data_IF_607893696266
#
_entry.id   IF_607893696266
#
_cell.length_a   1.000
_cell.length_b   1.000
_cell.length_c   1.000
_cell.angle_alpha   90.00
_cell.angle_beta   90.00
_cell.angle_gamma   90.00
#
_symmetry.space_group_name_H-M   'P 1'
#
loop_
_entity.id
_entity.type
_entity.pdbx_description
1 polymer ?
#
# COMPACT_ATOMS: atom_id res chain seq x y z
N UNK A 1 15.26 -14.89 7.09
CA UNK A 1 14.84 -13.81 6.34
C UNK A 1 13.53 -13.95 5.64
N UNK A 2 12.36 -13.17 5.32
CA UNK A 2 11.76 -13.86 4.00
C UNK A 2 12.56 -14.03 2.66
N UNK A 3 12.30 -14.45 2.28
CA UNK A 3 12.54 -15.64 0.62
C UNK A 3 11.77 -14.77 -0.48
N UNK A 4 12.24 -13.42 -1.07
CA UNK A 4 11.42 -13.05 -2.38
C UNK A 4 12.18 -13.41 -3.79
N UNK A 5 13.25 -14.23 -3.36
CA UNK A 5 14.49 -14.20 -4.90
C UNK A 5 13.81 -14.41 -6.31
N UNK A 6 12.75 -14.91 -6.23
CA UNK A 6 11.90 -15.21 -7.57
C UNK A 6 10.77 -14.25 -7.79
N UNK A 7 10.20 -13.40 -7.11
CA UNK A 7 9.39 -12.33 -6.79
C UNK A 7 9.65 -11.26 -7.45
N UNK A 8 9.03 -10.33 -8.13
CA UNK A 8 8.53 -9.53 -8.81
C UNK A 8 7.63 -8.71 -8.21
N UNK A 9 7.62 -7.65 -7.54
CA UNK A 9 6.58 -6.82 -6.20
C UNK A 9 6.60 -5.14 -7.21
N UNK A 10 5.36 -4.72 -7.25
CA UNK A 10 4.63 -3.18 -8.10
C UNK A 10 4.83 -2.84 -6.73
N UNK A 11 5.69 -1.60 -6.34
CA UNK A 11 5.08 -0.77 -4.84
C UNK A 11 4.97 0.31 -5.36
N UNK A 12 3.50 0.54 -4.83
CA UNK A 12 2.75 2.06 -5.33
C UNK A 12 3.12 3.23 -4.50
N UNK A 13 3.11 4.34 -4.10
CA UNK A 13 3.50 5.49 -3.16
C UNK A 13 5.07 5.30 -2.79
N UNK A 14 5.83 4.71 -4.21
CA UNK A 14 7.50 4.55 -3.75
C UNK A 14 8.24 5.35 -3.16
N UNK A 15 7.82 7.09 -3.49
CA UNK A 15 8.40 8.31 -2.78
C UNK A 15 8.23 7.84 -1.49
N UNK A 16 7.20 7.45 -0.59
CA UNK A 16 7.27 7.87 0.87
C UNK A 16 8.08 7.48 1.41
N UNK A 17 8.14 7.67 3.14
CA UNK A 17 8.84 7.69 3.96
C UNK A 17 8.64 5.77 4.35
N UNK A 18 7.16 5.33 4.51
CA UNK A 18 6.79 4.00 4.33
C UNK A 18 7.78 3.01 3.50
N UNK A 19 6.67 3.70 2.22
CA UNK A 19 7.30 2.99 1.10
C UNK A 19 9.10 2.63 0.68
N UNK A 20 9.53 3.57 1.21
CA UNK A 20 11.19 3.65 1.39
C UNK A 20 11.52 1.92 2.58
N UNK A 21 10.88 2.42 3.42
CA UNK A 21 11.38 1.24 4.43
C UNK A 21 10.62 -0.03 4.05
N UNK A 22 9.99 -0.26 3.30
CA UNK A 22 9.31 -1.52 2.50
C UNK A 22 10.22 -1.79 0.91
N UNK A 23 10.68 -1.05 0.86
CA UNK A 23 11.78 -1.30 -0.80
C UNK A 23 12.74 -1.76 0.14
N UNK A 24 13.46 -1.26 0.81
CA UNK A 24 14.36 -1.69 1.23
C UNK A 24 14.52 -3.66 2.13
N UNK A 25 13.06 -3.36 2.82
CA UNK A 25 13.36 -5.07 3.53
C UNK A 25 12.59 -6.13 1.95
N UNK A 26 11.75 -5.56 1.07
CA UNK A 26 11.52 -6.54 0.03
C UNK A 26 13.17 -6.64 -0.97
N UNK A 27 13.62 -5.53 -1.14
CA UNK A 27 15.24 -5.64 -1.64
C UNK A 27 15.99 -6.83 -1.16
N UNK A 28 16.28 -6.42 0.67
CA UNK A 28 16.87 -7.43 1.81
C UNK A 28 16.41 -8.88 1.59
N UNK A 29 15.08 -9.33 0.99
CA UNK A 29 14.20 -10.42 0.91
C UNK A 29 15.11 -10.96 -0.40
N UNK A 30 15.47 -10.46 -1.71
CA UNK A 30 16.09 -10.64 -2.73
C UNK A 30 14.85 -10.07 -3.73
N UNK A 31 13.47 -9.59 -3.80
CA UNK A 31 12.53 -9.29 -4.35
C UNK A 31 13.43 -8.53 -5.39
N UNK A 32 12.28 -8.17 -7.01
CA UNK A 32 12.61 -7.46 -7.91
C UNK A 32 11.21 -6.28 -7.30
N UNK A 33 11.86 -5.04 -7.67
CA UNK A 33 10.77 -4.20 -7.41
C UNK A 33 10.75 -3.61 -8.99
N UNK A 34 9.12 -3.36 -9.06
CA UNK A 34 8.21 -2.14 -9.62
C UNK A 34 8.09 -1.20 -9.05
N UNK A 35 8.66 0.16 -9.13
CA UNK A 35 8.24 0.90 -8.33
C UNK A 35 7.68 1.98 -9.52
N UNK A 36 5.90 2.69 -8.59
CA UNK A 36 5.11 3.65 -9.24
C UNK A 36 4.89 4.21 -8.25
N UNK A 37 4.95 5.39 -8.33
CA UNK A 37 4.99 7.21 -7.88
C UNK A 37 4.98 7.82 -8.49
N UNK A 38 5.10 9.65 -8.03
CA UNK A 38 5.21 10.75 -8.76
C UNK A 38 6.26 11.53 -8.41
N UNK A 39 6.98 12.08 -9.34
CA UNK A 39 8.16 13.44 -9.21
C UNK A 39 9.41 13.34 -8.72
N UNK A 40 9.69 13.86 -8.04
CA UNK A 40 10.94 13.99 -7.13
C UNK A 40 11.28 12.65 -6.01
N UNK A 41 10.20 12.57 -5.58
CA UNK A 41 9.83 11.59 -4.43
C UNK A 41 10.00 10.44 -5.32
N UNK A 42 9.72 9.78 -6.57
CA UNK A 42 9.60 8.94 -6.98
C UNK A 42 10.87 9.02 -7.82
N UNK A 43 11.91 9.68 -8.45
CA UNK A 43 13.14 9.92 -8.70
C UNK A 43 13.87 9.83 -7.34
N UNK A 44 13.85 10.02 -6.47
CA UNK A 44 14.68 9.64 -5.51
C UNK A 44 14.58 8.45 -4.97
N UNK A 45 13.43 7.86 -4.82
CA UNK A 45 13.56 5.86 -4.91
C UNK A 45 14.25 4.93 -5.83
N UNK A 46 13.77 5.51 -6.97
CA UNK A 46 14.46 5.26 -8.11
C UNK A 46 16.17 5.12 -8.17
N UNK A 47 16.72 6.25 -7.48
CA UNK A 47 18.33 6.15 -7.38
C UNK A 47 18.68 5.24 -6.41
N UNK A 48 17.73 5.22 -5.57
CA UNK A 48 18.32 4.20 -4.45
C UNK A 48 17.75 2.64 -4.22
N UNK A 49 17.18 2.64 -5.00
CA UNK A 49 16.68 0.93 -5.21
C UNK A 49 16.62 0.94 -6.74
N UNK A 50 17.18 -0.21 -7.14
CA UNK A 50 17.36 -1.58 -8.46
C UNK A 50 15.73 -1.50 -8.41
N UNK A 51 15.14 -0.77 -9.36
CA UNK A 51 13.69 -1.60 -9.99
C UNK A 51 14.25 -2.05 -11.66
N UNK A 52 13.18 -2.81 -11.59
CA UNK A 52 12.83 -3.93 -13.17
C UNK A 52 12.74 -2.38 -13.88
N UNK A 53 11.33 -1.92 -13.61
CA UNK A 53 10.18 -0.48 -14.20
C UNK A 53 10.21 0.46 -13.06
N UNK A 54 10.25 1.35 -13.90
CA UNK A 54 9.76 2.65 -12.94
C UNK A 54 8.54 3.23 -13.75
N UNK A 55 7.33 3.59 -12.83
CA UNK A 55 6.50 4.36 -13.16
C UNK A 55 6.25 5.41 -12.56
N UNK A 56 6.56 6.89 -13.63
CA UNK A 56 5.80 8.47 -12.67
C UNK A 56 4.28 8.30 -13.20
N UNK A 57 3.59 7.73 -12.45
CA UNK A 57 2.24 8.08 -12.93
C UNK A 57 1.36 8.33 -11.70
N UNK A 58 0.12 9.36 -12.21
CA UNK A 58 -0.82 9.36 -10.96
C UNK A 58 -1.67 8.21 -11.12
N UNK A 59 -2.02 7.41 -10.05
CA UNK A 59 -2.96 6.11 -10.24
C UNK A 59 -4.28 6.64 -10.02
N UNK A 60 -4.80 8.00 -9.73
CA UNK A 60 -5.97 8.11 -9.72
C UNK A 60 -6.33 8.33 -10.97
N UNK A 61 -5.19 8.35 -12.33
CA UNK A 61 -5.80 8.70 -13.49
C UNK A 61 -5.93 7.23 -14.08
N UNK A 62 -7.29 6.70 -14.80
CA UNK A 62 -7.48 5.68 -15.68
C UNK A 62 -6.77 4.71 -16.66
N UNK A 63 -6.33 5.82 -17.33
CA UNK A 63 -4.57 5.79 -17.97
C UNK A 63 -3.55 4.97 -17.50
N UNK A 64 -3.69 5.07 -16.26
CA UNK A 64 -2.01 4.20 -15.56
C UNK A 64 -2.56 2.90 -15.46
N UNK A 65 -3.93 2.66 -15.78
CA UNK A 65 -4.19 0.86 -15.72
C UNK A 65 -3.68 0.06 -16.99
N UNK A 66 -3.40 1.04 -17.96
CA UNK A 66 -2.78 0.35 -19.38
C UNK A 66 -1.30 0.56 -19.46
N UNK A 67 -1.19 1.31 -18.81
CA UNK A 67 0.76 1.56 -18.34
C UNK A 67 0.92 0.24 -17.54
N UNK A 68 0.39 -0.22 -16.35
CA UNK A 68 0.76 -1.01 -15.30
C UNK A 68 0.38 -2.59 -16.22
N UNK A 69 -0.35 -3.05 -16.91
CA UNK A 69 -0.34 -3.89 -17.54
C UNK A 69 0.92 -4.23 -18.69
N UNK A 70 1.80 -3.14 -18.65
CA UNK A 70 3.01 -3.62 -19.47
C UNK A 70 4.12 -4.30 -18.88
N UNK A 71 3.88 -4.24 -17.29
CA UNK A 71 4.65 -4.83 -16.38
C UNK A 71 4.16 -6.36 -15.72
N UNK A 72 4.98 -7.68 -16.15
CA UNK A 72 4.59 -8.81 -15.42
C UNK A 72 4.74 -8.70 -13.59
N UNK A 73 4.29 -9.01 -12.43
CA UNK A 73 4.27 -9.12 -11.33
C UNK A 73 3.47 -9.95 -10.64
N UNK A 74 4.27 -10.64 -9.70
CA UNK A 74 3.84 -11.34 -9.06
C UNK A 74 2.55 -10.91 -7.56
N UNK A 75 3.22 -9.74 -7.49
CA UNK A 75 2.67 -8.91 -5.88
C UNK A 75 2.32 -7.71 -6.07
N UNK A 76 1.28 -6.92 -5.56
CA UNK A 76 1.11 -5.46 -5.20
C UNK A 76 1.64 -5.37 -3.83
N UNK A 77 1.83 -4.63 -3.41
CA UNK A 77 2.11 -3.41 -2.49
C UNK A 77 1.59 -1.95 -2.60
N UNK A 78 0.37 -1.77 -1.68
CA UNK A 78 -0.04 -0.76 -2.18
C UNK A 78 0.03 0.17 -0.63
N UNK A 79 1.07 1.19 -0.72
CA UNK A 79 1.53 2.13 0.19
C UNK A 79 0.69 3.39 0.22
N UNK A 80 0.14 3.59 -1.26
CA UNK A 80 -0.37 4.89 -1.39
C UNK A 80 -1.51 5.54 -1.16
N UNK A 81 -1.49 6.53 -0.82
CA UNK A 81 -2.89 7.66 -0.04
C UNK A 81 -2.49 8.76 0.46
N UNK A 82 -3.20 9.52 1.38
CA UNK A 82 -3.16 10.90 1.65
C UNK A 82 -4.00 10.28 2.73
N UNK A 83 -3.37 11.74 4.13
CA UNK A 83 -4.36 12.00 4.82
C UNK A 83 -4.34 13.38 4.95
N UNK A 84 -5.65 13.64 5.34
CA UNK A 84 -5.73 15.29 5.62
C UNK A 84 -7.25 15.42 6.58
N UNK A 85 -6.43 16.28 7.42
CA UNK A 85 -7.73 15.95 8.65
C UNK A 85 -8.93 17.17 8.12
N UNK A 86 -10.09 16.65 8.42
CA UNK A 86 -11.31 17.20 7.85
C UNK A 86 -12.32 17.50 8.42
N UNK A 87 -13.19 18.14 9.05
CA UNK A 87 -13.91 18.42 9.74
C UNK A 87 -15.24 17.80 8.78
N UNK A 88 -16.33 16.39 9.35
CA UNK A 88 -17.75 16.23 8.70
C UNK A 88 -18.42 17.13 8.35
N UNK A 89 -18.55 18.63 9.07
CA UNK A 89 -19.55 19.54 8.89
C UNK A 89 -18.82 20.48 7.37
N UNK A 90 -17.35 20.67 7.90
CA UNK A 90 -17.03 21.61 6.54
C UNK A 90 -16.26 20.51 5.24
N UNK A 91 -16.25 19.28 5.34
CA UNK A 91 -15.93 18.98 4.11
C UNK A 91 -16.93 19.22 2.88
N UNK A 92 -15.89 19.43 1.60
CA UNK A 92 -16.30 19.56 0.87
C UNK A 92 -16.25 18.58 -0.58
N UNK A 93 -16.92 18.53 -1.64
CA UNK A 93 -17.01 17.68 -2.62
C UNK A 93 -15.81 16.97 -3.34
N UNK A 94 -14.52 19.06 -3.47
CA UNK A 94 -13.19 18.63 -3.50
C UNK A 94 -12.49 17.55 -2.20
N UNK A 95 -12.99 17.73 -1.15
CA UNK A 95 -12.18 16.92 -0.15
C UNK A 95 -12.41 15.35 -0.12
N UNK A 96 -13.56 15.10 -0.91
CA UNK A 96 -14.08 13.47 -1.18
C UNK A 96 -13.35 13.37 -2.28
N UNK A 97 -13.10 14.25 -3.07
CA UNK A 97 -12.90 13.80 -5.08
C UNK A 97 -11.55 13.42 -4.57
N UNK A 98 -10.54 14.42 -4.14
CA UNK A 98 -9.31 14.00 -3.65
C UNK A 98 -8.83 12.99 -2.47
N UNK A 99 -9.51 12.57 -1.49
CA UNK A 99 -9.01 11.54 -0.50
C UNK A 99 -9.72 10.49 -1.26
N UNK A 100 -10.72 10.05 -1.97
CA UNK A 100 -10.99 8.86 -2.85
C UNK A 100 -10.34 8.09 -3.86
N UNK A 101 -9.77 9.81 -4.55
CA UNK A 101 -8.99 9.29 -6.06
C UNK A 101 -7.86 8.89 -5.51
N UNK A 102 -7.37 9.80 -4.31
CA UNK A 102 -5.79 8.95 -3.31
C UNK A 102 -6.00 7.69 -2.79
N UNK A 103 -6.73 7.62 -2.28
CA UNK A 103 -7.07 6.46 -1.43
C UNK A 103 -7.37 5.35 -1.93
N UNK A 104 -8.80 5.43 -2.54
CA UNK A 104 -9.50 4.41 -3.06
C UNK A 104 -9.30 3.84 -4.93
N UNK A 105 -9.60 4.79 -5.55
CA UNK A 105 -9.43 4.98 -6.87
C UNK A 105 -7.61 4.74 -7.11
N UNK A 106 -7.10 4.71 -6.21
CA UNK A 106 -5.51 4.53 -6.75
C UNK A 106 -5.13 3.07 -6.41
N UNK A 107 -6.16 2.69 -5.38
CA UNK A 107 -5.93 0.83 -5.47
C UNK A 107 -6.41 0.04 -6.73
N UNK A 108 -7.57 0.78 -6.50
CA UNK A 108 -8.07 0.38 -7.62
C UNK A 108 -7.83 0.03 -8.82
N UNK A 109 -7.12 1.24 -9.45
CA UNK A 109 -6.33 1.02 -10.82
C UNK A 109 -5.39 0.30 -10.72
N UNK A 110 -4.63 0.14 -9.28
CA UNK A 110 -3.37 -0.33 -9.16
C UNK A 110 -3.33 -1.85 -8.90
N UNK A 111 -4.42 -2.16 -8.60
CA UNK A 111 -4.97 -3.73 -8.84
C UNK A 111 -5.34 -3.59 -9.94
N UNK A 112 -6.12 -3.22 -10.89
CA UNK A 112 -6.59 -3.28 -12.17
C UNK A 112 -5.28 -3.72 -13.59
N UNK A 113 -4.38 -3.08 -12.72
CA UNK A 113 -2.96 -2.79 -13.85
C UNK A 113 -2.49 -4.34 -13.93
N UNK A 114 -2.23 -4.80 -12.19
CA UNK A 114 -1.39 -6.08 -11.84
C UNK A 114 -2.37 -7.26 -11.90
N UNK A 115 -3.70 -7.70 -12.10
CA UNK A 115 -4.53 -8.20 -11.53
C UNK A 115 -4.52 -9.53 -13.27
N UNK A 116 -4.61 -9.15 -14.40
CA UNK A 116 -4.09 -9.74 -15.56
C UNK A 116 -3.11 -10.74 -15.46
N UNK A 117 -2.25 -10.44 -14.92
CA UNK A 117 -1.05 -10.99 -15.28
C UNK A 117 -0.68 -12.70 -13.86
N UNK A 118 -1.32 -12.26 -12.50
CA UNK A 118 -1.51 -13.10 -11.29
C UNK A 118 -2.68 -14.15 -11.92
N UNK A 119 -3.34 -13.40 -12.42
CA UNK A 119 -4.84 -14.42 -13.02
C UNK A 119 -4.55 -15.36 -14.00
N UNK A 120 -3.93 -14.76 -14.70
CA UNK A 120 -2.89 -15.87 -15.89
C UNK A 120 -2.06 -17.04 -15.19
N UNK A 121 -0.58 -16.87 -14.45
CA UNK A 121 -0.34 -17.66 -13.66
C UNK A 121 -1.11 -18.46 -12.91
N UNK A 122 -2.40 -18.28 -12.09
CA UNK A 122 -3.02 -18.43 -11.01
C UNK A 122 -2.52 -18.28 -9.66
N UNK A 123 -1.47 -17.44 -9.69
CA UNK A 123 -0.69 -17.02 -8.46
C UNK A 123 -0.88 -15.58 -8.35
N UNK A 124 -0.85 -14.99 -6.85
CA UNK A 124 -1.07 -13.39 -6.66
C UNK A 124 -1.16 -12.93 -5.56
N UNK A 125 -0.30 -11.92 -5.03
CA UNK A 125 -0.86 -11.65 -3.35
C UNK A 125 -0.97 -9.86 -3.63
N UNK A 126 -2.12 -9.59 -3.26
CA UNK A 126 -2.33 -8.15 -3.16
C UNK A 126 -1.81 -7.76 -1.28
N UNK A 127 -1.08 -6.50 -0.97
CA UNK A 127 -0.68 -6.49 0.42
C UNK A 127 -1.19 -4.79 0.35
N UNK A 128 -2.13 -4.41 0.87
CA UNK A 128 -2.86 -2.95 0.71
C UNK A 128 -2.63 -2.69 2.23
N UNK A 129 -2.11 -1.18 2.57
CA UNK A 129 -1.67 0.01 3.53
C UNK A 129 -3.33 0.60 3.81
N UNK A 130 -4.20 0.20 4.98
CA UNK A 130 -5.28 1.22 4.95
C UNK A 130 -4.94 2.02 6.35
N UNK A 131 -6.29 2.15 7.05
CA UNK A 131 -6.43 2.77 8.53
C UNK A 131 -7.07 2.34 9.62
N UNK A 132 -6.69 2.06 10.73
CA UNK A 132 -7.61 1.85 12.01
C UNK A 132 -9.13 2.08 11.67
N UNK A 133 -9.71 0.60 11.02
CA UNK A 133 -11.23 0.55 11.68
C UNK A 133 -12.30 1.13 12.48
N UNK A 134 -11.52 1.18 14.04
CA UNK A 134 -11.90 1.34 15.15
C UNK A 134 -11.78 2.61 15.83
N UNK A 135 -10.80 3.69 14.90
CA UNK A 135 -10.57 4.73 14.53
C UNK A 135 -11.73 6.01 14.88
N UNK A 136 -12.02 6.19 15.75
CA UNK A 136 -13.04 7.53 15.90
C UNK A 136 -12.96 8.48 15.63
N UNK A 137 -11.41 9.06 15.45
CA UNK A 137 -10.86 10.29 15.42
C UNK A 137 -11.78 11.06 14.81
N UNK A 138 -12.31 12.50 15.53
CA UNK A 138 -12.43 13.63 15.53
C UNK A 138 -11.71 13.99 14.18
N UNK A 139 -12.82 14.89 13.16
CA UNK A 139 -11.81 15.62 11.96
C UNK A 139 -11.19 14.71 10.93
N UNK A 140 -11.54 13.10 10.63
CA UNK A 140 -10.83 12.36 9.77
C UNK A 140 -11.93 11.45 8.82
N UNK A 141 -13.47 11.54 9.05
CA UNK A 141 -14.27 11.60 8.43
C UNK A 141 -14.50 10.33 7.18
N UNK A 142 -14.24 11.20 6.20
CA UNK A 142 -13.56 11.00 4.98
C UNK A 142 -12.57 10.07 4.65
N UNK A 143 -11.59 10.84 5.41
CA UNK A 143 -10.29 10.11 5.09
C UNK A 143 -10.22 8.42 5.67
N UNK A 144 -11.05 8.17 6.79
CA UNK A 144 -11.84 7.03 7.57
C UNK A 144 -12.47 6.41 6.71
N UNK A 145 -13.66 6.85 5.61
CA UNK A 145 -14.58 6.01 4.80
C UNK A 145 -13.78 5.56 3.35
N UNK A 146 -12.85 6.49 2.82
CA UNK A 146 -11.93 6.32 1.87
C UNK A 146 -10.89 5.06 1.86
N UNK A 147 -10.40 5.11 3.41
CA UNK A 147 -9.31 3.68 3.74
C UNK A 147 -10.25 2.32 4.22
N UNK A 148 -11.28 2.68 5.01
CA UNK A 148 -12.10 1.68 5.17
C UNK A 148 -13.29 1.19 3.82
N UNK A 149 -13.29 1.65 2.80
CA UNK A 149 -13.70 1.24 1.76
C UNK A 149 -12.94 0.42 0.65
N UNK A 150 -11.23 0.98 0.46
CA UNK A 150 -9.84 0.26 0.12
C UNK A 150 -10.29 -1.43 0.85
N UNK A 151 -10.28 -1.71 2.19
CA UNK A 151 -10.16 -2.63 2.95
C UNK A 151 -11.29 -3.56 2.37
N UNK A 152 -12.35 -2.89 2.88
CA UNK A 152 -13.80 -3.41 2.46
C UNK A 152 -13.18 -4.37 0.68
N UNK A 153 -12.81 -3.46 -0.20
CA UNK A 153 -12.24 -4.20 -1.44
C UNK A 153 -11.71 -4.83 -1.27
N UNK A 154 -10.73 -4.91 -0.90
CA UNK A 154 -9.57 -5.96 -0.92
C UNK A 154 -10.11 -7.51 -0.26
N UNK A 155 -10.86 -7.07 1.14
CA UNK A 155 -11.81 -8.67 1.52
C UNK A 155 -12.13 -9.08 0.57
N UNK A 156 -13.56 -8.50 0.26
CA UNK A 156 -14.00 -8.71 -1.08
C UNK A 156 -13.10 -9.51 -2.54
N UNK A 157 -12.61 -8.67 -2.47
CA UNK A 157 -11.66 -9.24 -4.22
C UNK A 157 -10.86 -10.79 -3.28
N UNK A 158 -10.24 -10.64 -2.61
CA UNK A 158 -9.82 -12.07 -1.94
C UNK A 158 -10.51 -13.11 -1.89
N UNK A 159 -11.98 -13.10 -1.07
CA UNK A 159 -13.25 -13.69 -1.29
C UNK A 159 -13.71 -14.16 -2.58
N UNK A 160 -13.77 -13.42 -3.50
CA UNK A 160 -13.91 -13.59 -4.92
C UNK A 160 -12.55 -14.72 -5.87
N UNK A 161 -11.56 -14.03 -5.53
CA UNK A 161 -10.59 -14.83 -6.17
C UNK A 161 -9.46 -15.52 -5.49
N UNK A 162 -9.87 -15.91 -4.71
CA UNK A 162 -8.92 -17.18 -3.94
C UNK A 162 -8.94 -18.38 -4.51
N UNK A 163 -10.18 -18.27 -4.79
CA UNK A 163 -10.48 -20.11 -6.03
C UNK A 163 -9.53 -20.00 -7.44
N UNK A 164 -8.90 -18.85 -7.63
CA UNK A 164 -8.22 -18.53 -9.40
C UNK A 164 -6.60 -18.31 -8.72
N UNK A 165 -6.52 -18.61 -7.32
CA UNK A 165 -4.70 -18.25 -6.86
C UNK A 165 -4.76 -17.04 -6.14
N UNK A 166 -5.95 -15.91 -6.41
CA UNK A 166 -5.50 -14.42 -6.27
C UNK A 166 -5.79 -14.44 -4.47
N UNK A 167 -4.29 -13.82 -3.47
CA UNK A 167 -4.42 -13.79 -2.01
C UNK A 167 -4.62 -11.97 -2.14
N UNK A 168 -5.63 -11.70 -0.87
CA UNK A 168 -6.07 -10.07 -0.52
C UNK A 168 -5.24 -10.01 0.77
N UNK A 169 -4.44 -8.98 1.17
CA UNK A 169 -4.35 -8.95 2.88
C UNK A 169 -4.25 -7.69 3.00
N UNK A 170 -4.74 -7.00 3.72
CA UNK A 170 -4.73 -5.62 4.58
C UNK A 170 -3.98 -5.28 5.89
N UNK A 171 -2.95 -4.62 5.81
CA UNK A 171 -2.31 -4.22 7.02
C UNK A 171 -2.66 -2.51 7.51
N UNK A 172 -3.03 -2.70 8.72
CA UNK A 172 -3.25 -1.57 9.14
C UNK A 172 -2.75 -1.35 10.42
N UNK A 173 -1.74 -0.10 10.44
CA UNK A 173 -1.09 0.45 10.94
C UNK A 173 -2.35 1.17 12.37
N UNK A 174 -1.99 1.28 13.56
CA UNK A 174 -2.86 1.45 14.48
C UNK A 174 -2.70 2.46 15.25
N UNK A 175 -1.82 3.70 14.21
CA UNK A 175 -0.90 4.74 15.21
C UNK A 175 -0.18 5.50 13.55
N UNK A 176 -0.03 6.38 14.18
CA UNK A 176 0.73 7.09 13.09
C UNK A 176 2.11 6.23 12.87
N UNK A 177 2.10 6.89 11.83
CA UNK A 177 3.95 6.28 11.31
C UNK A 177 4.84 7.48 11.35
N UNK A 178 5.91 6.92 12.07
CA UNK A 178 6.96 7.39 12.21
C UNK A 178 7.55 8.18 11.15
N UNK A 179 7.56 9.58 10.42
CA UNK A 179 7.96 10.62 10.06
C UNK A 179 8.68 11.56 10.14
N UNK A 180 9.89 12.43 9.73
CA UNK A 180 10.13 13.42 9.94
C UNK A 180 9.25 14.65 10.32
N UNK A 181 7.90 14.91 9.54
CA UNK A 181 7.11 15.87 9.49
C UNK A 181 6.23 15.41 11.45
N UNK A 182 6.08 14.33 11.93
CA UNK A 182 5.77 14.06 12.64
C UNK A 182 5.72 14.08 13.78
N UNK A 183 7.66 13.66 13.91
CA UNK A 183 8.80 13.93 15.13
C UNK A 183 9.42 15.35 15.07
N UNK A 184 9.06 16.36 14.17
CA UNK A 184 8.97 17.99 13.92
C UNK A 184 7.52 18.31 14.58
N UNK A 185 6.69 17.96 14.51
CA UNK A 185 5.06 18.42 15.24
C UNK A 185 5.12 17.84 16.93
N UNK A 186 6.67 16.88 17.37
CA UNK A 186 6.47 17.22 18.57
C UNK A 186 5.72 15.67 19.08
N UNK A 187 5.65 15.02 18.45
CA UNK A 187 5.13 13.10 18.88
C UNK A 187 6.58 12.15 19.08
N UNK A 188 5.86 11.93 20.06
CA UNK A 188 7.05 10.79 21.20
C UNK A 188 7.37 9.63 20.18
N UNK A 189 8.63 8.82 20.38
CA UNK A 189 8.61 7.82 19.67
C UNK A 189 7.83 6.56 19.91
N UNK A 190 7.25 6.67 21.35
CA UNK A 190 6.61 5.51 21.66
C UNK A 190 4.85 5.36 20.92
N UNK A 191 4.95 6.74 20.51
CA UNK A 191 3.25 7.33 19.82
C UNK A 191 3.37 6.62 18.22
N UNK A 192 4.47 6.39 17.67
CA UNK A 192 4.81 6.51 16.13
C UNK A 192 5.00 4.93 16.15
N UNK A 193 4.54 4.30 14.69
CA UNK A 193 4.74 2.90 14.49
C UNK A 193 5.94 3.31 13.52
N UNK A 194 7.23 2.40 13.93
CA UNK A 194 8.05 2.43 13.24
C UNK A 194 8.42 1.44 11.66
N UNK A 195 8.57 2.61 10.22
CA UNK A 195 8.16 2.30 9.10
C UNK A 195 9.15 0.64 8.95
N UNK A 196 9.90 0.75 9.46
CA UNK A 196 10.65 -0.89 9.81
C UNK A 196 10.13 -1.86 10.50
N UNK A 197 9.05 -2.15 10.96
CA UNK A 197 8.29 -2.61 11.82
C UNK A 197 6.98 -3.22 10.59
N UNK A 198 6.45 -2.28 10.25
CA UNK A 198 5.47 -2.11 9.06
C UNK A 198 5.84 -2.90 7.89
N UNK A 199 7.81 -2.73 7.16
CA UNK A 199 7.89 -3.18 6.17
C UNK A 199 8.58 -4.99 6.54
N UNK A 200 8.39 -4.99 7.59
CA UNK A 200 8.67 -6.39 8.18
C UNK A 200 7.11 -7.15 8.21
N UNK A 201 6.39 -6.41 8.54
CA UNK A 201 5.06 -6.92 8.43
C UNK A 201 4.59 -7.35 6.90
N UNK A 202 4.64 -6.66 5.90
CA UNK A 202 4.85 -6.65 4.37
C UNK A 202 5.06 -7.60 4.14
N UNK A 203 6.55 -7.95 4.58
CA UNK A 203 7.41 -9.04 4.23
C UNK A 203 6.77 -10.42 4.23
N UNK A 204 6.44 -10.37 5.67
CA UNK A 204 5.79 -11.66 6.46
C UNK A 204 4.28 -12.19 5.75
N UNK A 205 3.40 -11.24 5.73
CA UNK A 205 2.22 -11.05 4.62
C UNK A 205 2.50 -11.76 2.99
N UNK A 206 3.88 -11.69 2.49
CA UNK A 206 4.05 -11.74 0.98
C UNK A 206 4.82 -13.15 1.57
N UNK A 207 5.60 -13.46 2.44
CA UNK A 207 6.33 -15.00 2.25
C UNK A 207 5.38 -16.29 2.82
N UNK A 208 4.30 -16.26 2.94
CA UNK A 208 3.23 -17.27 3.27
C UNK A 208 2.69 -17.75 2.18
N UNK A 209 2.82 -19.71 3.22
CA UNK A 209 2.59 -20.43 1.68
C UNK A 209 1.19 -20.07 1.13
N UNK A 210 0.46 -20.56 -0.10
CA UNK A 210 -0.47 -21.12 -0.95
C UNK A 210 -1.95 -21.44 0.63
N UNK A 211 -1.54 -22.44 1.15
CA UNK A 211 -2.89 -22.75 1.91
C UNK A 211 -2.66 -22.15 3.53
N UNK A 212 -1.71 -21.21 3.97
CA UNK A 212 -2.21 -20.57 4.76
C UNK A 212 -1.63 -19.01 4.41
N UNK A 213 -2.91 -18.27 4.21
CA UNK A 213 -2.96 -17.04 4.11
C UNK A 213 -3.55 -15.64 5.13
N UNK A 214 -3.17 -14.43 5.04
CA UNK A 214 -3.29 -13.39 6.35
C UNK A 214 -4.29 -12.84 5.34
N UNK A 215 -5.25 -12.53 5.86
CA UNK A 215 -6.25 -11.67 5.26
C UNK A 215 -6.01 -10.16 6.04
N UNK A 216 -5.40 -9.75 6.63
CA UNK A 216 -5.48 -8.96 8.19
C UNK A 216 -4.26 -8.80 8.96
N UNK A 217 -3.47 -7.98 9.31
CA UNK A 217 -2.67 -7.19 10.09
C UNK A 217 -3.30 -5.90 11.15
N UNK A 218 -3.01 -6.39 12.44
CA UNK A 218 -2.72 -4.90 13.01
C UNK A 218 -1.53 -4.73 13.91
N UNK A 219 -1.06 -3.38 13.26
CA UNK A 219 0.41 -3.47 13.76
C UNK A 219 0.23 -2.00 14.98
N UNK A 220 0.49 -2.10 16.00
CA UNK A 220 0.52 -0.72 16.74
C UNK A 220 1.50 -0.46 17.47
N UNK A 221 1.64 0.92 17.69
CA UNK A 221 2.87 1.75 18.76
C UNK A 221 3.51 0.87 19.96
N UNK A 222 4.44 1.44 20.39
CA UNK A 222 4.30 0.77 21.90
C UNK A 222 3.52 1.15 22.86
N UNK A 223 3.13 2.75 22.48
CA UNK A 223 1.54 3.44 23.46
C UNK A 223 0.64 3.60 22.98
#
# INVERSE_FOLDING_TARGET
MANLSSSTIMLTGAGSALATAVAQELEDAGAQLVLVGRGEALAKAADRFPATEIFDLDLSDPASVEQLRTVDVDALVHTEGVFSPQSALDATSADYDRLFASNMQSLFHAIQGALPHMLEQEDGVIVALSAPRESRGEGAALYQASRAAMTSYVHSLHSELRSRGILGCVIHPMGPIDTLELREAGYEWEELIDPRGLAKTVAHALTRPARAHITELKVYPQK
#
